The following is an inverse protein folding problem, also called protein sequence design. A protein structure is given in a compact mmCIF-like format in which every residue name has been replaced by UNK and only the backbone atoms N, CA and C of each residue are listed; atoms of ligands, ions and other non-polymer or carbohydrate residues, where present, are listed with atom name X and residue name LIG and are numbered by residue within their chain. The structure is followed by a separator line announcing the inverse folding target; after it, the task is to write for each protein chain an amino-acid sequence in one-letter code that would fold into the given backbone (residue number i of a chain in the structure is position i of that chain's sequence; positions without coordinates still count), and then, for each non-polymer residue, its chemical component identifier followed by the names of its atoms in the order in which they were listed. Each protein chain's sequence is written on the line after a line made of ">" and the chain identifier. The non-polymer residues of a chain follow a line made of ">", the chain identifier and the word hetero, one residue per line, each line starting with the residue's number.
data_IF_839126028233
#
_entry.id   IF_839126028233
#
_cell.length_a   1.000
_cell.length_b   1.000
_cell.length_c   1.000
_cell.angle_alpha   90.00
_cell.angle_beta   90.00
_cell.angle_gamma   90.00
#
_symmetry.space_group_name_H-M   'P 1'
#
loop_
_entity.id
_entity.type
_entity.pdbx_description
1 polymer ?
#
# COMPACT_ATOMS: atom_id res chain seq x y z
N UNK A 1 -25.72 -6.08 26.00
CA UNK A 1 -25.06 -7.52 25.54
C UNK A 1 -25.43 -7.57 24.18
N UNK A 2 -26.46 -7.20 23.52
CA UNK A 2 -26.84 -7.48 22.18
C UNK A 2 -26.11 -6.97 20.94
N UNK A 3 -25.48 -4.99 21.74
CA UNK A 3 -24.33 -4.51 20.92
C UNK A 3 -23.21 -5.15 20.91
N UNK A 4 -22.40 -5.82 22.40
CA UNK A 4 -21.36 -6.43 22.57
C UNK A 4 -20.81 -7.43 21.73
N UNK A 5 -22.06 -8.00 21.20
CA UNK A 5 -22.07 -9.60 20.84
C UNK A 5 -21.69 -9.25 18.96
N UNK A 6 -22.83 -8.46 18.49
CA UNK A 6 -22.34 -7.75 17.40
C UNK A 6 -20.87 -7.28 16.74
N UNK A 7 -20.57 -6.52 17.73
CA UNK A 7 -19.44 -6.01 17.59
C UNK A 7 -18.35 -6.70 17.89
N UNK A 8 -18.56 -8.19 18.63
CA UNK A 8 -17.63 -9.44 18.55
C UNK A 8 -17.71 -9.85 16.85
N UNK A 9 -19.38 -10.12 16.69
CA UNK A 9 -18.77 -10.77 15.13
C UNK A 9 -18.40 -9.94 14.26
N UNK A 10 -19.44 -8.76 14.30
CA UNK A 10 -17.89 -8.00 13.37
C UNK A 10 -16.87 -8.05 13.19
N UNK A 11 -16.25 -8.24 14.25
CA UNK A 11 -14.37 -7.78 14.48
C UNK A 11 -14.27 -9.22 14.04
N UNK A 12 -14.83 -10.33 13.95
CA UNK A 12 -14.46 -12.06 13.77
C UNK A 12 -14.66 -11.69 12.26
N UNK A 13 -15.89 -11.52 11.89
CA UNK A 13 -15.96 -11.64 9.91
C UNK A 13 -14.89 -11.03 9.40
N UNK A 14 -14.53 -9.23 9.94
CA UNK A 14 -13.44 -9.08 9.76
C UNK A 14 -12.68 -9.25 9.27
N UNK A 15 -11.86 -10.29 10.23
CA UNK A 15 -10.37 -10.80 10.09
C UNK A 15 -10.26 -12.16 9.24
N UNK A 16 -12.17 -12.86 9.53
CA UNK A 16 -11.70 -14.05 9.02
C UNK A 16 -12.13 -13.88 7.51
N UNK A 17 -13.18 -12.96 6.76
CA UNK A 17 -13.32 -12.88 5.85
C UNK A 17 -12.86 -11.73 4.86
N UNK A 18 -12.92 -10.70 5.12
CA UNK A 18 -12.47 -8.82 4.54
C UNK A 18 -10.78 -9.17 4.40
N UNK A 19 -10.28 -9.54 5.24
CA UNK A 19 -8.26 -9.19 5.87
C UNK A 19 -8.20 -10.32 4.87
N UNK A 20 -9.07 -11.81 4.73
CA UNK A 20 -8.38 -12.46 4.00
C UNK A 20 -9.23 -12.64 2.46
N UNK A 21 -9.71 -11.42 1.89
CA UNK A 21 -10.53 -11.65 0.14
C UNK A 21 -9.49 -10.86 -0.23
N UNK A 22 -9.85 -11.07 -1.69
CA UNK A 22 -9.06 -9.81 -2.75
C UNK A 22 -10.32 -8.72 -2.72
N UNK A 23 -9.81 -7.77 -2.76
CA UNK A 23 -10.31 -5.99 -2.74
C UNK A 23 -10.29 -5.52 -4.25
N UNK A 24 -11.53 -5.25 -4.98
CA UNK A 24 -11.38 -4.52 -6.25
C UNK A 24 -11.07 -3.36 -5.59
N UNK A 25 -10.10 -2.75 -6.80
CA UNK A 25 -9.46 -1.56 -6.66
C UNK A 25 -9.45 -0.95 -7.78
N UNK A 26 -9.94 -0.80 -8.88
CA UNK A 26 -10.14 -0.16 -10.65
C UNK A 26 -9.70 -1.01 -11.70
N UNK A 27 -10.18 -0.31 -12.56
CA UNK A 27 -9.61 -1.04 -13.87
C UNK A 27 -8.02 0.00 -14.17
N UNK A 28 -7.09 -0.98 -14.80
CA UNK A 28 -5.90 -0.51 -15.34
C UNK A 28 -5.46 0.55 -15.62
N UNK A 29 -6.44 1.01 -16.50
CA UNK A 29 -6.58 1.86 -17.57
C UNK A 29 -6.52 3.11 -16.79
N UNK A 30 -6.72 3.24 -15.36
CA UNK A 30 -7.43 4.33 -14.43
C UNK A 30 -5.75 4.97 -13.89
N UNK A 31 -4.35 3.88 -14.47
CA UNK A 31 -3.43 4.15 -14.44
C UNK A 31 -2.79 4.82 -15.42
N UNK A 32 -3.16 6.17 -15.90
CA UNK A 32 -2.53 6.60 -17.29
C UNK A 32 -0.74 6.61 -17.29
N UNK A 33 -0.38 7.19 -16.25
CA UNK A 33 0.92 7.02 -16.33
C UNK A 33 1.83 7.32 -14.97
N UNK A 34 2.92 6.69 -15.77
CA UNK A 34 4.03 6.34 -14.36
C UNK A 34 4.11 7.53 -13.30
N UNK A 35 4.38 6.87 -12.40
CA UNK A 35 3.64 7.94 -11.30
C UNK A 35 1.94 8.01 -10.73
N UNK A 36 1.18 7.66 -11.86
CA UNK A 36 -0.31 7.67 -11.15
C UNK A 36 -0.11 6.51 -9.90
N UNK A 37 -0.98 7.44 -9.46
CA UNK A 37 -1.45 6.00 -7.71
C UNK A 37 -3.10 6.11 -7.12
N UNK A 38 -3.31 5.44 -6.46
CA UNK A 38 -4.79 5.57 -5.88
C UNK A 38 -4.42 4.95 -4.20
N UNK A 39 -4.77 5.39 -3.79
CA UNK A 39 -5.28 4.96 -2.39
C UNK A 39 -6.57 4.20 -1.95
N UNK A 40 -6.03 2.93 -1.47
CA UNK A 40 -7.30 2.02 -0.90
C UNK A 40 -7.14 1.80 0.65
N UNK A 41 -8.47 2.03 0.70
CA UNK A 41 -8.44 1.34 2.92
C UNK A 41 -8.99 0.35 2.95
N UNK A 42 -8.61 -0.65 3.26
CA UNK A 42 -9.28 -1.86 3.80
C UNK A 42 -9.18 -1.74 5.35
N UNK A 43 -10.83 -1.51 5.81
CA UNK A 43 -10.47 -1.06 7.16
C UNK A 43 -9.76 -0.07 7.55
N UNK A 44 -8.83 -0.31 9.08
CA UNK A 44 -7.65 0.31 9.47
C UNK A 44 -6.47 0.08 8.33
N UNK A 45 -6.27 -0.75 7.40
CA UNK A 45 -5.22 -0.79 6.36
C UNK A 45 -5.48 -0.05 5.58
N UNK A 46 -4.51 1.19 5.10
CA UNK A 46 -4.25 1.55 4.26
C UNK A 46 -3.05 0.75 2.81
N UNK A 47 -3.65 0.63 1.97
CA UNK A 47 -2.70 0.72 0.52
C UNK A 47 -2.42 1.52 -0.16
N UNK A 48 -1.32 1.66 -0.77
CA UNK A 48 -1.67 2.64 -2.32
C UNK A 48 -0.83 1.78 -2.89
N UNK A 49 -1.56 2.05 -4.45
CA UNK A 49 -1.45 1.63 -5.64
C UNK A 49 -0.54 2.71 -6.60
N UNK A 50 0.71 2.25 -6.95
CA UNK A 50 1.09 2.87 -8.01
C UNK A 50 1.73 2.53 -9.35
N UNK A 51 1.61 3.15 -10.15
CA UNK A 51 2.39 2.87 -11.19
C UNK A 51 3.96 3.35 -11.41
N UNK A 52 4.94 2.00 -12.04
CA UNK A 52 6.13 2.42 -12.36
C UNK A 52 6.65 2.98 -13.65
N UNK A 53 7.69 3.53 -13.90
CA UNK A 53 8.03 3.21 -15.50
C UNK A 53 8.27 2.07 -16.29
N UNK A 54 8.42 1.16 -15.32
CA UNK A 54 8.47 -0.32 -16.58
C UNK A 54 6.95 -0.46 -17.14
N UNK A 55 5.57 0.08 -16.44
CA UNK A 55 4.61 -0.43 -17.09
C UNK A 55 3.71 -1.33 -15.70
N UNK A 56 4.55 -1.26 -15.10
CA UNK A 56 3.76 -2.34 -14.20
C UNK A 56 3.11 -1.37 -12.73
N UNK A 57 2.20 -2.24 -12.20
CA UNK A 57 1.36 -1.27 -11.12
C UNK A 57 1.75 -2.22 -10.04
N UNK A 58 2.04 -2.05 -8.84
CA UNK A 58 2.53 -2.35 -7.32
C UNK A 58 1.59 -1.15 -6.44
N UNK A 59 1.54 -2.93 -5.60
CA UNK A 59 0.94 -2.07 -4.10
C UNK A 59 1.85 -2.47 -2.71
N UNK A 60 1.50 -0.99 -1.92
CA UNK A 60 2.27 -1.16 -0.76
C UNK A 60 1.75 -0.79 0.21
N UNK A 61 2.05 -1.33 1.40
CA UNK A 61 1.62 -0.60 2.81
C UNK A 61 1.90 0.87 2.88
N UNK A 62 0.80 1.97 3.16
CA UNK A 62 1.01 3.14 2.68
C UNK A 62 0.48 3.90 4.07
N UNK A 63 2.37 3.16 4.36
CA UNK A 63 2.67 3.57 5.75
C UNK A 63 4.43 4.10 5.73
N UNK A 64 4.60 4.79 6.10
CA UNK A 64 6.01 5.36 6.15
C UNK A 64 6.82 4.60 7.45
N UNK A 65 8.06 3.84 6.76
CA UNK A 65 8.82 2.74 7.22
C UNK A 65 10.11 3.76 8.40
N UNK A 66 9.83 5.05 8.97
CA UNK A 66 10.04 5.33 9.92
C UNK A 66 10.05 5.35 11.03
N UNK A 67 8.17 6.33 11.32
CA UNK A 67 7.21 6.46 12.39
C UNK A 67 6.01 5.87 12.05
N UNK A 68 5.82 5.33 10.83
CA UNK A 68 4.52 4.77 10.55
C UNK A 68 3.31 5.42 10.20
N UNK A 69 3.95 6.27 9.98
CA UNK A 69 2.50 7.79 9.17
C UNK A 69 2.14 7.44 7.96
N UNK A 70 0.93 7.52 8.05
CA UNK A 70 0.57 7.19 6.06
C UNK A 70 1.12 8.07 5.23
N UNK A 71 1.95 7.71 4.68
CA UNK A 71 2.27 8.29 3.00
C UNK A 71 2.05 9.20 2.39
N UNK A 72 0.83 8.63 1.61
CA UNK A 72 -0.15 9.51 0.83
C UNK A 72 -1.27 9.26 1.17
N UNK A 73 -2.02 10.71 1.57
CA UNK A 73 -2.82 11.31 2.54
C UNK A 73 -4.34 11.42 1.28
N UNK A 74 -3.87 11.84 -0.17
CA UNK A 74 -4.86 12.05 -0.84
C UNK A 74 -5.16 10.63 -1.89
N UNK A 75 -6.79 10.44 -1.71
CA UNK A 75 -7.22 9.06 -2.88
C UNK A 75 -6.23 8.71 -3.70
N UNK A 76 -6.46 9.65 -4.91
CA UNK A 76 -6.38 10.07 -6.09
C UNK A 76 -5.06 11.00 -6.60
N UNK A 77 -3.68 10.67 -6.77
CA UNK A 77 -3.14 11.63 -7.92
C UNK A 77 -1.66 10.95 -8.56
N UNK A 78 -1.01 11.59 -8.93
CA UNK A 78 0.29 11.54 -9.46
C UNK A 78 1.18 12.22 -9.03
N UNK A 79 2.19 11.72 -8.75
CA UNK A 79 3.72 12.13 -7.82
C UNK A 79 4.68 11.84 -9.42
N UNK A 80 5.85 12.76 -8.96
CA UNK A 80 7.07 12.66 -10.03
C UNK A 80 8.45 11.76 -9.47
N UNK A 81 7.74 10.80 -9.61
CA UNK A 81 9.00 9.46 -9.67
C UNK A 81 9.26 8.90 -8.11
N UNK A 82 8.83 9.55 -7.35
CA UNK A 82 8.89 9.59 -5.75
C UNK A 82 7.57 9.41 -4.83
N UNK A 83 7.48 8.68 -4.11
CA UNK A 83 6.58 8.84 -2.99
C UNK A 83 7.24 9.77 -1.31
N UNK A 84 6.87 10.66 -1.16
CA UNK A 84 7.37 11.52 -0.08
C UNK A 84 6.25 11.49 1.18
N UNK A 85 6.94 10.86 2.43
CA UNK A 85 6.80 10.96 3.72
C UNK A 85 6.13 13.02 4.04
N UNK A 86 5.41 13.20 4.60
CA UNK A 86 4.71 14.40 4.77
C UNK A 86 5.63 14.82 6.27
N UNK A 87 5.71 14.45 6.94
CA UNK A 87 5.88 14.68 8.17
C UNK A 87 7.79 14.75 8.12
N UNK A 88 8.83 13.65 7.89
CA UNK A 88 10.02 13.78 7.65
C UNK A 88 10.72 13.70 6.56
N UNK A 89 10.02 13.62 5.22
CA UNK A 89 10.83 13.71 3.78
C UNK A 89 11.46 12.38 3.82
N UNK A 90 10.99 11.08 4.09
CA UNK A 90 11.71 9.87 4.29
C UNK A 90 10.69 9.88 2.13
N UNK A 91 11.88 9.71 1.23
CA UNK A 91 11.19 9.25 -0.18
C UNK A 91 11.50 7.80 -1.10
N UNK A 92 10.32 7.34 -0.76
CA UNK A 92 10.58 6.00 -1.75
C UNK A 92 9.88 6.24 -3.60
N UNK A 93 11.03 5.02 -4.13
CA UNK A 93 10.76 5.14 -4.98
C UNK A 93 9.41 4.32 -5.55
N UNK A 94 9.07 4.62 -6.85
CA UNK A 94 7.22 3.72 -7.24
C UNK A 94 7.47 2.36 -6.90
N UNK A 95 8.75 2.02 -6.60
CA UNK A 95 9.19 0.03 -6.85
C UNK A 95 9.30 -0.18 -5.39
N UNK A 96 9.06 0.97 -4.81
CA UNK A 96 9.14 0.94 -3.30
C UNK A 96 10.22 0.84 -2.19
N UNK A 97 11.72 0.70 -2.98
CA UNK A 97 12.57 1.13 -2.37
C UNK A 97 13.01 2.78 -1.52
N UNK A 98 13.24 2.50 -0.46
CA UNK A 98 13.70 4.03 0.41
C UNK A 98 14.93 4.65 -0.50
N UNK A 99 14.42 5.84 -0.81
CA UNK A 99 16.06 6.24 -1.61
C UNK A 99 16.66 7.49 -1.35
N UNK A 100 15.32 7.94 -0.12
CA UNK A 100 16.37 9.38 0.89
C UNK A 100 15.51 8.92 1.96
N UNK A 101 16.68 9.10 3.11
CA UNK A 101 16.25 9.19 4.61
C UNK A 101 16.76 10.06 5.39
N UNK A 102 15.98 11.73 5.05
CA UNK A 102 16.95 12.68 5.97
C UNK A 102 17.17 12.40 7.65
N UNK A 103 18.38 12.79 7.77
CA UNK A 103 18.67 12.80 9.75
C UNK A 103 19.21 11.12 9.60
N UNK A 104 19.54 10.49 8.86
CA UNK A 104 20.13 8.93 9.38
C UNK A 104 21.43 8.95 9.30
N UNK A 105 22.04 10.12 8.54
CA UNK A 105 23.49 9.84 8.08
C UNK A 105 24.59 9.58 9.37
N UNK A 106 24.26 9.87 10.52
CA UNK A 106 25.06 9.23 11.44
C UNK A 106 24.73 8.23 12.04
N UNK A 107 24.20 7.43 11.72
CA UNK A 107 23.64 6.12 12.07
C UNK A 107 24.49 4.80 11.83
N UNK A 108 25.49 4.66 11.45
CA UNK A 108 26.30 3.44 11.30
C UNK A 108 25.91 2.28 10.44
N UNK A 109 24.64 1.92 11.29
CA UNK A 109 23.69 0.38 10.90
C UNK A 109 22.85 0.54 9.94
N UNK A 110 22.40 1.78 9.99
CA UNK A 110 21.30 2.16 9.38
C UNK A 110 21.24 1.80 7.97
N UNK A 111 20.67 1.09 7.15
CA UNK A 111 20.48 0.10 5.84
C UNK A 111 19.04 0.63 5.05
N UNK A 112 19.14 1.29 4.17
CA UNK A 112 18.06 1.53 3.37
C UNK A 112 17.09 0.44 2.91
N UNK A 113 17.66 -0.54 2.64
CA UNK A 113 16.82 -2.15 1.92
C UNK A 113 16.30 -2.14 3.11
N UNK A 114 16.92 -2.25 4.33
CA UNK A 114 15.74 -3.04 5.35
C UNK A 114 14.10 -2.41 5.57
N UNK A 115 14.54 -0.64 5.06
CA UNK A 115 12.98 -0.06 5.57
C UNK A 115 12.55 0.41 3.99
N UNK A 116 12.51 -0.61 3.21
CA UNK A 116 11.75 -0.14 2.35
C UNK A 116 10.28 -0.23 2.22
N UNK A 117 9.54 0.14 1.31
CA UNK A 117 7.69 -0.02 2.04
C UNK A 117 7.51 -1.32 2.04
N UNK A 118 6.82 -2.08 2.71
CA UNK A 118 5.90 -3.25 3.01
C UNK A 118 5.32 -3.60 1.44
N UNK A 119 5.17 -5.06 0.34
CA UNK A 119 3.97 -5.26 -0.12
C UNK A 119 2.90 -5.49 0.33
N UNK A 120 1.82 -5.41 -0.64
CA UNK A 120 0.70 -6.18 -0.73
C UNK A 120 0.70 -6.44 -1.56
N UNK A 121 -0.16 -7.99 -2.07
CA UNK A 121 -0.02 -8.66 -3.04
C UNK A 121 -1.31 -8.34 -3.98
N UNK A 122 -0.94 -8.29 -5.67
CA UNK A 122 -1.54 -7.00 -6.28
C UNK A 122 -1.66 -8.22 -7.26
N UNK A 123 -2.74 -8.29 -7.79
CA UNK A 123 -2.93 -9.44 -9.06
C UNK A 123 -4.22 -8.35 -10.14
N UNK A 124 -3.89 -8.68 -11.40
CA UNK A 124 -4.76 -8.14 -12.51
C UNK A 124 -5.01 -9.31 -13.12
N UNK A 125 -6.26 -9.12 -13.46
CA UNK A 125 -7.67 -10.09 -14.23
C UNK A 125 -8.45 -9.66 -15.20
N UNK A 126 -8.13 -9.85 -16.34
CA UNK A 126 -8.78 -9.00 -17.60
C UNK A 126 -8.69 -7.23 -17.22
N UNK A 127 -7.90 -7.01 -17.01
CA UNK A 127 -7.52 -5.59 -17.30
C UNK A 127 -7.93 -4.92 -15.31
N UNK A 128 -8.66 -5.90 -14.48
CA UNK A 128 -8.89 -5.32 -13.20
C UNK A 128 -7.82 -5.12 -12.16
N UNK A 129 -7.97 -4.05 -11.22
CA UNK A 129 -6.86 -4.50 -10.34
C UNK A 129 -7.34 -5.09 -8.92
N UNK A 130 -6.73 -6.23 -8.44
CA UNK A 130 -7.17 -6.22 -7.06
C UNK A 130 -6.37 -6.37 -6.26
N UNK A 131 -6.25 -6.38 -5.19
CA UNK A 131 -5.06 -5.85 -4.09
C UNK A 131 -5.94 -7.35 -3.32
N UNK A 132 -5.02 -8.00 -2.20
CA UNK A 132 -5.22 -8.52 -0.55
C UNK A 132 -4.58 -8.32 0.36
N UNK A 133 -4.87 -8.52 1.60
CA UNK A 133 -3.71 -8.45 2.46
C UNK A 133 -3.33 -9.78 3.18
N UNK A 134 -3.59 -11.10 2.39
CA UNK A 134 -3.30 -12.50 2.65
C UNK A 134 -2.42 -12.52 1.87
N UNK A 135 -1.38 -12.35 2.71
CA UNK A 135 -0.02 -13.99 1.69
C UNK A 135 -0.42 -14.82 1.44
N UNK A 136 -1.39 -15.77 1.69
CA UNK A 136 -1.35 -16.84 1.28
C UNK A 136 -2.61 -17.14 0.59
N UNK A 137 -3.44 -15.91 0.22
CA UNK A 137 -4.37 -16.08 -0.83
C UNK A 137 -4.61 -16.87 -2.13
N UNK A 138 -5.20 -17.58 -2.69
CA UNK A 138 -5.29 -18.42 -4.14
C UNK A 138 -5.16 -17.55 -4.84
N UNK A 139 -4.31 -17.60 -5.87
CA UNK A 139 -4.83 -16.43 -7.12
C UNK A 139 -6.16 -16.44 -7.37
N UNK A 140 -6.54 -15.21 -8.16
CA UNK A 140 -7.68 -14.81 -8.90
C UNK A 140 -7.89 -15.92 -10.12
N UNK A 141 -6.98 -15.99 -10.64
CA UNK A 141 -7.20 -17.08 -11.95
C UNK A 141 -6.57 -18.39 -12.10
#
# INVERSE_FOLDING_TARGET
>A
MVKAEQKKAFEQEKINIFMNCWHFVGHSNEFKEPGSYVVQDVFEQSVVITKEKDGNIYAWHNVCRHRGNRLMNERRGKVNGMLRCPYHSWCYSLNGDLRAAPRTEHLDSFSKKDHSLRTVRLEIFAGWVFITLDDNALPIS
#
